data_IF_451921859195
#
_entry.id   IF_451921859195
#
_cell.length_a   1.000
_cell.length_b   1.000
_cell.length_c   1.000
_cell.angle_alpha   90.00
_cell.angle_beta   90.00
_cell.angle_gamma   90.00
#
_symmetry.space_group_name_H-M   'P 1'
#
loop_
_entity.id
_entity.type
_entity.pdbx_description
1 polymer ?
#
# COMPACT_ATOMS: atom_id res chain seq x y z
N UNK A 1 -1.43 -31.37 -15.86
CA UNK A 1 -1.68 -31.79 -14.17
C UNK A 1 -0.39 -31.32 -13.31
N UNK A 2 -0.59 -29.98 -13.31
CA UNK A 2 0.61 -29.44 -12.77
C UNK A 2 0.80 -29.76 -11.02
N UNK A 3 1.64 -30.66 -10.97
CA UNK A 3 2.38 -31.09 -9.57
C UNK A 3 2.35 -30.06 -9.19
N UNK A 4 1.84 -29.32 -7.82
CA UNK A 4 2.72 -27.80 -6.82
C UNK A 4 3.91 -28.62 -6.34
N UNK A 5 5.13 -28.60 -6.93
CA UNK A 5 5.90 -28.89 -6.00
C UNK A 5 6.44 -28.62 -5.05
N UNK A 6 5.98 -27.29 -4.49
CA UNK A 6 5.91 -27.25 -2.40
C UNK A 6 4.86 -28.13 -2.46
N UNK A 7 3.87 -28.08 -2.92
CA UNK A 7 3.02 -29.12 -1.51
C UNK A 7 3.65 -30.41 -2.16
N UNK A 8 4.37 -30.95 -2.51
CA UNK A 8 4.66 -32.49 -2.67
C UNK A 8 5.91 -32.25 -1.82
N UNK A 9 6.92 -31.25 -1.61
CA UNK A 9 7.94 -31.19 -0.95
C UNK A 9 7.48 -31.03 0.39
N UNK A 10 6.10 -30.64 0.92
CA UNK A 10 5.80 -30.30 2.34
C UNK A 10 5.18 -31.67 2.88
N UNK A 11 4.55 -32.42 1.90
CA UNK A 11 4.19 -33.54 2.20
C UNK A 11 5.23 -34.62 2.52
N UNK A 12 6.29 -34.64 1.56
CA UNK A 12 7.08 -35.35 1.45
C UNK A 12 8.40 -35.21 3.46
N UNK A 13 8.36 -33.58 3.41
CA UNK A 13 8.94 -33.57 4.73
C UNK A 13 8.23 -33.80 6.05
N UNK A 14 6.74 -34.09 5.88
CA UNK A 14 5.90 -34.34 7.17
C UNK A 14 6.06 -35.88 7.10
N UNK A 15 6.12 -36.82 6.07
CA UNK A 15 6.42 -38.19 6.16
C UNK A 15 8.05 -38.70 6.43
N UNK A 16 8.93 -37.67 5.73
CA UNK A 16 9.87 -37.82 6.61
C UNK A 16 10.40 -37.71 8.23
N UNK A 17 9.52 -36.52 9.15
CA UNK A 17 9.59 -36.11 10.16
C UNK A 17 8.57 -37.05 11.49
N UNK A 18 7.80 -37.63 10.01
CA UNK A 18 6.74 -38.93 11.17
C UNK A 18 7.49 -40.16 11.36
N UNK A 19 8.81 -40.45 10.67
CA UNK A 19 9.05 -41.81 10.75
C UNK A 19 10.46 -41.61 11.73
N UNK A 20 11.11 -40.69 11.41
CA UNK A 20 11.96 -39.75 12.47
C UNK A 20 11.77 -39.67 13.50
N UNK A 21 10.71 -39.26 14.08
CA UNK A 21 10.34 -39.12 15.51
C UNK A 21 9.45 -40.23 15.79
N UNK A 22 9.02 -41.30 14.97
CA UNK A 22 8.46 -42.47 15.87
C UNK A 22 10.19 -43.51 15.65
N UNK A 23 10.89 -43.05 15.57
CA UNK A 23 12.72 -44.20 15.45
C UNK A 23 12.91 -43.11 16.81
N UNK A 24 12.89 -41.85 17.58
CA UNK A 24 13.40 -41.35 18.52
C UNK A 24 12.73 -41.84 19.41
N UNK A 25 11.24 -42.37 19.35
CA UNK A 25 10.36 -42.82 20.45
C UNK A 25 11.28 -44.04 21.32
N UNK A 26 12.33 -44.68 20.65
CA UNK A 26 12.88 -45.84 20.82
C UNK A 26 13.82 -45.49 22.09
N UNK A 27 14.35 -46.12 23.68
CA UNK A 27 15.28 -46.04 24.54
C UNK A 27 16.29 -46.64 23.24
N UNK A 28 17.66 -45.99 23.57
CA UNK A 28 18.72 -46.27 22.99
C UNK A 28 19.30 -47.50 22.91
N UNK A 29 19.08 -48.53 24.16
CA UNK A 29 19.12 -50.18 24.97
C UNK A 29 18.51 -50.84 23.69
N UNK A 30 17.17 -50.37 23.37
CA UNK A 30 16.42 -51.71 23.02
C UNK A 30 16.07 -51.40 21.35
N UNK A 31 17.32 -50.25 20.80
CA UNK A 31 17.93 -50.70 19.45
C UNK A 31 18.92 -51.48 19.31
N UNK A 32 19.37 -52.85 18.95
CA UNK A 32 20.14 -53.63 18.37
C UNK A 32 20.88 -52.42 17.60
N UNK A 33 22.50 -52.11 17.40
CA UNK A 33 23.08 -51.20 16.35
C UNK A 33 22.41 -49.90 16.77
N UNK A 34 21.96 -48.99 17.41
CA UNK A 34 21.67 -47.41 17.10
C UNK A 34 23.18 -46.86 17.09
N UNK A 35 23.74 -47.48 17.58
CA UNK A 35 25.44 -46.51 17.42
C UNK A 35 25.77 -47.07 16.18
N UNK A 36 26.19 -45.93 15.25
CA UNK A 36 26.83 -45.68 14.20
C UNK A 36 27.91 -45.37 14.59
N UNK A 37 29.18 -46.20 14.02
CA UNK A 37 30.17 -46.24 14.74
C UNK A 37 31.42 -45.51 13.08
N UNK A 38 31.26 -44.50 12.87
CA UNK A 38 32.25 -43.20 11.40
C UNK A 38 33.70 -43.15 11.73
N UNK A 39 34.38 -43.81 11.41
CA UNK A 39 36.02 -44.02 11.00
C UNK A 39 36.10 -42.90 9.76
N UNK A 40 36.90 -41.65 10.11
CA UNK A 40 37.01 -40.79 8.97
C UNK A 40 39.17 -40.61 9.35
N UNK A 41 39.64 -40.35 8.04
CA UNK A 41 41.24 -39.84 9.00
C UNK A 41 41.35 -39.31 7.68
N UNK A 42 41.68 -37.41 8.25
CA UNK A 42 41.98 -36.52 7.62
C UNK A 42 43.44 -36.31 8.19
N UNK A 43 44.36 -36.46 6.73
CA UNK A 43 46.02 -35.81 7.74
C UNK A 43 46.49 -36.59 8.05
N UNK A 44 46.30 -38.22 8.14
CA UNK A 44 46.49 -38.77 8.75
C UNK A 44 46.09 -38.98 10.47
N UNK A 45 45.04 -38.13 10.64
CA UNK A 45 44.17 -37.92 12.03
C UNK A 45 43.08 -38.60 11.59
N UNK A 46 42.89 -39.66 12.97
CA UNK A 46 41.33 -39.99 13.23
C UNK A 46 40.58 -39.02 13.70
N UNK A 47 39.50 -38.68 12.89
CA UNK A 47 38.62 -37.70 13.11
C UNK A 47 37.11 -38.32 12.95
N UNK A 48 36.75 -39.65 12.82
CA UNK A 48 35.29 -40.44 13.35
C UNK A 48 34.81 -40.13 15.16
N UNK A 49 33.82 -40.21 14.33
CA UNK A 49 32.86 -40.04 15.76
C UNK A 49 31.78 -41.21 15.22
N UNK A 50 30.93 -41.50 16.75
CA UNK A 50 29.89 -42.28 16.84
C UNK A 50 28.40 -41.66 16.78
N UNK A 51 27.61 -41.72 16.30
CA UNK A 51 26.12 -41.04 16.15
C UNK A 51 25.77 -42.12 16.69
N UNK A 52 24.71 -41.55 17.27
CA UNK A 52 23.50 -42.27 17.62
C UNK A 52 22.11 -42.04 16.62
N UNK A 53 21.33 -43.25 16.22
CA UNK A 53 20.40 -43.03 15.39
C UNK A 53 19.08 -42.63 15.93
N UNK A 54 18.42 -43.16 17.41
CA UNK A 54 17.53 -42.51 17.60
C UNK A 54 17.76 -41.12 17.91
N UNK A 55 18.55 -40.68 18.69
CA UNK A 55 19.29 -38.91 18.64
C UNK A 55 19.09 -38.21 17.45
N UNK A 56 19.89 -38.89 16.61
CA UNK A 56 19.76 -37.93 15.44
C UNK A 56 18.71 -37.96 14.59
N UNK A 57 17.62 -38.84 14.63
CA UNK A 57 16.32 -39.20 14.17
C UNK A 57 15.32 -37.93 14.77
N UNK A 58 16.08 -37.87 16.02
CA UNK A 58 15.21 -37.15 17.06
C UNK A 58 15.24 -35.29 16.68
N UNK A 59 17.00 -35.10 17.02
CA UNK A 59 17.14 -34.07 16.08
C UNK A 59 16.80 -33.55 14.84
N UNK A 60 16.45 -34.71 13.92
CA UNK A 60 16.51 -34.19 12.71
C UNK A 60 15.10 -33.93 12.42
N UNK A 61 14.05 -34.36 13.24
CA UNK A 61 12.93 -34.51 13.17
C UNK A 61 12.02 -33.16 14.01
N UNK A 62 12.57 -32.97 14.61
CA UNK A 62 12.30 -31.01 15.51
C UNK A 62 12.77 -29.89 14.35
N UNK A 63 14.09 -30.41 13.77
CA UNK A 63 14.49 -29.27 12.68
C UNK A 63 13.49 -29.02 11.78
N UNK A 64 13.31 -30.59 10.89
CA UNK A 64 12.31 -30.02 9.63
C UNK A 64 10.99 -29.85 10.47
N UNK A 65 10.52 -29.73 11.40
CA UNK A 65 9.33 -29.84 12.10
C UNK A 65 9.12 -28.02 12.27
N UNK A 66 10.54 -27.50 12.81
CA UNK A 66 10.77 -26.12 13.01
C UNK A 66 10.87 -25.11 11.68
N UNK A 67 11.06 -25.78 10.83
CA UNK A 67 11.08 -25.67 9.28
C UNK A 67 10.12 -25.63 8.72
N UNK A 68 9.22 -26.50 8.90
CA UNK A 68 7.95 -26.23 8.14
C UNK A 68 6.57 -25.41 8.77
N UNK A 69 7.12 -25.08 9.93
CA UNK A 69 6.25 -24.49 10.61
C UNK A 69 6.41 -22.57 10.13
N UNK A 70 8.01 -22.27 10.35
CA UNK A 70 8.57 -21.62 9.89
C UNK A 70 7.62 -21.25 8.32
N UNK A 71 7.74 -22.17 7.62
CA UNK A 71 7.61 -22.32 6.32
C UNK A 71 6.29 -21.68 6.09
N UNK A 72 5.22 -22.33 6.90
CA UNK A 72 3.81 -21.76 6.90
C UNK A 72 3.78 -20.27 7.60
N UNK A 73 4.28 -20.01 8.21
CA UNK A 73 4.68 -18.45 8.29
C UNK A 73 4.75 -17.27 7.50
N UNK A 74 6.18 -18.00 6.85
CA UNK A 74 6.11 -17.15 5.28
C UNK A 74 4.95 -17.28 4.35
N UNK A 75 4.53 -17.96 4.39
CA UNK A 75 3.18 -18.15 3.16
C UNK A 75 1.85 -17.14 3.54
N UNK A 76 1.79 -17.34 5.26
CA UNK A 76 0.86 -16.56 6.02
C UNK A 76 1.05 -15.39 5.73
N UNK A 77 2.16 -14.82 5.97
CA UNK A 77 2.84 -13.12 5.23
C UNK A 77 3.18 -12.61 4.09
N UNK A 78 3.28 -13.57 3.39
CA UNK A 78 3.48 -13.32 1.56
C UNK A 78 1.76 -13.15 1.80
N UNK A 79 0.30 -14.10 1.67
CA UNK A 79 -0.59 -13.55 1.04
C UNK A 79 -1.58 -12.68 2.17
N UNK A 80 -0.96 -12.06 3.27
CA UNK A 80 -1.52 -10.41 3.87
C UNK A 80 -0.18 -9.68 3.18
N UNK A 81 0.58 -9.80 2.67
CA UNK A 81 0.88 -8.92 2.12
C UNK A 81 0.38 -8.51 0.76
N UNK A 82 0.23 -9.88 -0.15
CA UNK A 82 -0.37 -9.65 -1.66
C UNK A 82 -1.56 -8.80 -0.96
N UNK A 83 -2.30 -8.84 -0.34
CA UNK A 83 -3.79 -8.66 -0.26
C UNK A 83 -3.79 -7.05 0.60
N UNK A 84 -2.79 -6.84 0.87
CA UNK A 84 -2.40 -5.66 1.62
C UNK A 84 -2.16 -4.56 0.60
N UNK A 85 -1.69 -4.52 -0.63
CA UNK A 85 -1.09 -4.43 -1.88
C UNK A 85 -2.00 -4.37 -2.57
N UNK A 86 -2.87 -4.95 -3.10
CA UNK A 86 -4.04 -4.99 -3.77
C UNK A 86 -5.24 -4.22 -2.95
N UNK A 87 -5.65 -3.88 -1.95
CA UNK A 87 -6.08 -3.08 -1.27
C UNK A 87 -5.76 -1.96 -1.02
N UNK A 88 -4.88 -1.47 -1.15
CA UNK A 88 -3.53 -0.04 -1.13
C UNK A 88 -4.07 0.36 -2.67
N UNK A 89 -3.76 -0.64 -3.31
CA UNK A 89 -3.77 -0.48 -4.83
C UNK A 89 -5.57 0.52 -4.99
N UNK A 90 -6.54 -0.33 -4.68
CA UNK A 90 -7.77 -0.34 -5.13
C UNK A 90 -8.22 1.30 -4.19
N UNK A 91 -7.34 1.37 -3.06
CA UNK A 91 -7.26 2.87 -2.28
C UNK A 91 -7.48 3.86 -3.00
N UNK A 92 -5.65 3.59 -3.79
CA UNK A 92 -4.98 4.95 -4.33
C UNK A 92 -5.91 5.11 -6.17
N UNK A 93 -6.19 3.92 -6.59
CA UNK A 93 -7.72 4.55 -7.81
C UNK A 93 -8.46 5.30 -7.61
N UNK A 94 -9.16 5.16 -6.82
CA UNK A 94 -10.15 5.89 -5.76
C UNK A 94 -9.83 7.36 -5.42
N UNK A 95 -8.49 7.61 -5.15
CA UNK A 95 -8.03 8.29 -4.68
C UNK A 95 -8.21 9.65 -5.71
N UNK A 96 -7.18 8.68 -7.11
CA UNK A 96 -7.03 9.87 -8.15
C UNK A 96 -7.85 10.13 -8.93
N UNK A 97 -9.33 8.86 -8.95
CA UNK A 97 -10.43 9.44 -9.63
C UNK A 97 -10.51 11.00 -9.02
N UNK A 98 -10.82 11.01 -7.69
CA UNK A 98 -11.36 12.49 -6.95
C UNK A 98 -10.64 13.32 -6.72
N UNK A 99 -9.12 13.19 -7.48
CA UNK A 99 -8.56 14.04 -7.73
C UNK A 99 -8.61 14.71 -9.16
N UNK A 100 -9.04 14.12 -10.15
CA UNK A 100 -8.99 14.21 -11.27
C UNK A 100 -10.24 14.81 -11.25
N UNK A 101 -11.10 14.49 -10.76
CA UNK A 101 -12.44 15.02 -10.42
C UNK A 101 -12.46 16.52 -10.26
N UNK A 102 -11.87 16.50 -8.55
CA UNK A 102 -11.52 18.10 -7.98
C UNK A 102 -10.64 18.93 -8.83
N UNK A 103 -9.83 18.55 -9.93
CA UNK A 103 -8.89 19.20 -10.60
C UNK A 103 -10.04 19.72 -11.79
N UNK A 104 -10.53 19.02 -12.31
CA UNK A 104 -11.23 19.07 -13.71
C UNK A 104 -12.09 20.22 -13.17
N UNK A 105 -13.26 19.91 -12.01
CA UNK A 105 -13.91 21.25 -11.95
C UNK A 105 -13.33 22.64 -10.87
N UNK A 106 -11.60 22.63 -10.45
CA UNK A 106 -11.09 23.88 -10.59
C UNK A 106 -10.93 24.48 -11.70
N UNK A 107 -10.73 23.76 -12.77
CA UNK A 107 -10.35 24.35 -14.38
C UNK A 107 -11.18 25.00 -14.61
N UNK A 108 -12.97 24.38 -14.55
CA UNK A 108 -14.41 24.93 -15.06
C UNK A 108 -14.33 26.17 -14.12
N UNK A 109 -14.04 26.01 -12.89
CA UNK A 109 -14.42 27.63 -11.89
C UNK A 109 -13.40 28.53 -12.50
N UNK A 110 -12.45 28.54 -12.92
CA UNK A 110 -11.22 29.49 -13.25
C UNK A 110 -11.49 29.86 -14.26
N UNK A 111 -11.95 29.24 -15.42
CA UNK A 111 -12.27 29.25 -16.88
C UNK A 111 -13.75 30.06 -16.56
N UNK A 112 -14.87 29.88 -15.77
CA UNK A 112 -15.76 31.11 -15.25
C UNK A 112 -15.78 32.54 -14.77
N UNK A 113 -14.72 32.27 -13.95
CA UNK A 113 -14.07 33.16 -13.02
C UNK A 113 -13.45 33.99 -14.23
N UNK A 114 -12.47 33.76 -14.94
CA UNK A 114 -11.50 34.15 -16.08
C UNK A 114 -12.67 35.59 -17.07
N UNK A 115 -13.66 35.07 -16.98
CA UNK A 115 -14.41 36.24 -17.76
C UNK A 115 -15.32 36.92 -16.34
N UNK A 116 -14.63 38.40 -16.23
CA UNK A 116 -15.55 39.09 -15.11
C UNK A 116 -16.42 39.36 -15.35
N UNK A 117 -17.29 38.91 -14.17
CA UNK A 117 -18.63 39.10 -14.15
C UNK A 117 -18.91 40.86 -13.93
N UNK A 118 -19.67 41.62 -15.17
CA UNK A 118 -19.93 42.31 -15.29
C UNK A 118 -21.49 42.74 -14.46
N UNK A 119 -20.74 43.14 -13.21
CA UNK A 119 -22.17 43.37 -12.37
C UNK A 119 -22.26 44.96 -12.64
N UNK A 120 -23.61 44.96 -12.81
CA UNK A 120 -24.22 46.44 -13.17
C UNK A 120 -24.35 47.28 -11.36
N UNK A 121 -23.69 48.37 -11.41
CA UNK A 121 -23.17 49.10 -10.38
C UNK A 121 -22.04 48.55 -9.10
N UNK A 122 -21.35 47.66 -9.00
CA UNK A 122 -20.41 47.26 -8.13
C UNK A 122 -18.80 47.23 -8.19
N UNK A 123 -18.63 47.44 -9.09
CA UNK A 123 -16.98 47.66 -9.73
C UNK A 123 -16.86 49.01 -10.39
N UNK A 124 -17.39 49.98 -10.81
CA UNK A 124 -17.11 50.67 -11.49
C UNK A 124 -16.86 51.53 -13.08
N UNK A 125 -16.67 50.16 -13.38
CA UNK A 125 -16.70 50.02 -14.95
C UNK A 125 -18.11 50.60 -15.66
N UNK A 126 -18.55 51.91 -15.53
CA UNK A 126 -19.60 52.27 -16.42
C UNK A 126 -19.48 51.97 -17.78
N UNK A 127 -20.21 51.92 -18.39
CA UNK A 127 -20.06 51.59 -20.15
C UNK A 127 -20.14 52.87 -20.79
N UNK A 128 -19.41 53.40 -22.08
CA UNK A 128 -19.50 54.11 -22.20
C UNK A 128 -20.67 55.30 -22.98
N UNK A 129 -21.83 54.85 -23.03
CA UNK A 129 -23.31 55.24 -22.82
C UNK A 129 -23.27 56.03 -21.31
N UNK A 130 -23.26 54.78 -20.29
CA UNK A 130 -24.07 54.79 -18.61
C UNK A 130 -22.52 56.50 -18.75
N UNK A 131 -21.15 56.27 -18.87
CA UNK A 131 -20.61 57.42 -18.29
C UNK A 131 -20.96 59.00 -18.83
N UNK A 132 -21.45 59.09 -20.15
CA UNK A 132 -22.15 59.82 -21.31
C UNK A 132 -23.13 60.64 -20.21
N UNK A 133 -24.20 59.38 -20.22
CA UNK A 133 -25.48 59.51 -19.19
C UNK A 133 -25.20 60.47 -17.92
N UNK A 134 -24.11 60.02 -17.13
CA UNK A 134 -23.62 60.77 -15.98
C UNK A 134 -22.89 62.23 -15.85
N UNK A 135 -22.17 62.27 -16.89
CA UNK A 135 -21.46 63.33 -17.35
C UNK A 135 -22.84 64.77 -17.44
N UNK A 136 -23.37 64.04 -18.42
CA UNK A 136 -24.77 65.09 -19.14
C UNK A 136 -25.43 65.43 -18.01
N UNK A 137 -25.65 64.56 -17.01
CA UNK A 137 -26.65 64.61 -15.91
C UNK A 137 -25.70 65.82 -14.69
N UNK A 138 -24.23 65.69 -14.38
CA UNK A 138 -23.73 66.49 -13.43
C UNK A 138 -23.78 67.82 -14.60
N UNK A 139 -23.54 68.17 -15.64
CA UNK A 139 -23.08 68.94 -16.29
C UNK A 139 -24.60 70.21 -16.52
N UNK A 140 -26.23 69.20 -16.29
CA UNK A 140 -26.98 69.71 -16.20
C UNK A 140 -27.34 70.26 -14.92
N UNK A 141 -26.81 69.66 -13.63
CA UNK A 141 -27.44 69.88 -12.16
C UNK A 141 -26.10 71.24 -12.38
N UNK A 142 -25.22 71.28 -12.90
CA UNK A 142 -24.42 72.62 -12.47
C UNK A 142 -24.80 73.61 -13.37
N UNK A 143 -26.05 73.67 -14.55
CA UNK A 143 -26.38 74.54 -15.00
C UNK A 143 -27.70 74.99 -14.24
N UNK A 144 -28.46 74.20 -13.49
CA UNK A 144 -29.62 74.32 -12.91
C UNK A 144 -29.12 75.07 -11.22
N UNK A 145 -27.72 74.68 -10.96
CA UNK A 145 -27.83 75.27 -9.73
C UNK A 145 -26.87 76.90 -10.18
N UNK A 146 -26.42 77.13 -11.09
CA UNK A 146 -25.94 78.73 -12.19
C UNK A 146 -27.09 79.52 -12.51
N UNK A 147 -28.36 78.81 -12.72
CA UNK A 147 -29.42 79.25 -12.59
C UNK A 147 -30.19 80.04 -11.54
N UNK A 148 -29.70 79.47 -10.32
CA UNK A 148 -30.38 80.32 -8.51
C UNK A 148 -30.97 78.86 -8.57
N UNK A 149 -31.38 77.97 -9.01
CA UNK A 149 -31.69 76.68 -8.11
C UNK A 149 -31.47 75.97 -7.81
N UNK A 150 -31.78 75.21 -6.76
CA UNK A 150 -31.25 74.21 -5.83
C UNK A 150 -31.74 73.13 -6.38
N UNK A 151 -30.16 72.08 -6.07
CA UNK A 151 -31.04 70.93 -6.81
C UNK A 151 -30.26 69.52 -5.68
N UNK A 152 -31.46 68.95 -5.06
CA UNK A 152 -31.01 67.83 -4.15
C UNK A 152 -30.98 67.04 -4.49
N UNK A 153 -29.85 66.27 -3.92
CA UNK A 153 -28.97 64.99 -3.60
C UNK A 153 -30.32 63.82 -3.38
N UNK A 154 -30.31 63.34 -4.06
CA UNK A 154 -30.99 61.54 -3.80
C UNK A 154 -29.87 60.68 -3.90
#
# INVERSE_FOLDING_TARGET
MTIDKQALLVSKAKASVFTMEYISQFEASDIDSNDVDLRFEVDGVETGTTVSIVDECGHAAQIITALLDELEHYKSREWRVAKLVLDNSTSWDVLYEKLEAAERRIAELEAKLSKPVLLPKTNGYWTEQEKAYEEAITFAKRQVRLAGFNVEEM
#
